data_IF_858226274196
#
_entry.id   IF_858226274196
#
_cell.length_a   1.000
_cell.length_b   1.000
_cell.length_c   1.000
_cell.angle_alpha   90.00
_cell.angle_beta   90.00
_cell.angle_gamma   90.00
#
_symmetry.space_group_name_H-M   'P 1'
#
loop_
_entity.id
_entity.type
_entity.pdbx_description
1 polymer ?
#
# COMPACT_ATOMS: atom_id res chain seq x y z
N UNK A 1 7.72 4.72 29.97
CA UNK A 1 6.60 4.65 28.68
C UNK A 1 7.37 5.12 27.52
N UNK A 2 7.14 3.50 26.98
CA UNK A 2 7.88 3.69 25.56
C UNK A 2 6.64 4.01 24.55
N UNK A 3 7.23 5.27 24.18
CA UNK A 3 6.62 6.03 23.20
C UNK A 3 6.99 5.50 21.33
N UNK A 4 5.97 4.69 21.01
CA UNK A 4 6.32 3.76 19.82
C UNK A 4 5.70 5.41 19.10
N UNK A 5 6.42 5.66 18.51
CA UNK A 5 6.65 6.93 17.75
C UNK A 5 7.35 6.12 16.91
N UNK A 6 6.20 5.26 16.25
CA UNK A 6 6.06 4.09 15.37
C UNK A 6 5.48 5.17 13.87
N UNK A 7 6.58 5.43 13.35
CA UNK A 7 6.13 6.24 11.78
C UNK A 7 6.06 4.55 11.21
N UNK A 8 5.11 3.83 11.31
CA UNK A 8 4.90 2.46 10.44
C UNK A 8 5.28 2.90 8.94
N UNK A 9 7.00 2.42 8.68
CA UNK A 9 7.17 2.42 7.20
C UNK A 9 6.03 1.98 6.30
N UNK A 10 6.02 2.33 5.09
CA UNK A 10 4.86 2.28 4.64
C UNK A 10 5.12 0.92 3.74
N UNK A 11 4.49 -0.24 4.70
CA UNK A 11 4.30 -1.50 3.62
C UNK A 11 4.40 -1.69 2.61
N UNK A 12 3.42 -0.66 1.34
CA UNK A 12 3.22 -0.79 0.05
C UNK A 12 3.96 0.34 -0.52
N UNK A 13 4.00 0.12 -1.49
CA UNK A 13 4.41 1.05 -2.72
C UNK A 13 3.86 0.89 -4.00
N UNK A 14 3.65 1.70 -5.02
CA UNK A 14 3.08 1.64 -6.16
C UNK A 14 4.00 2.65 -7.59
N UNK A 15 4.52 1.94 -7.97
CA UNK A 15 5.56 2.76 -8.94
C UNK A 15 5.27 3.57 -9.97
N UNK A 16 3.96 3.40 -10.25
CA UNK A 16 2.40 3.80 -11.00
C UNK A 16 2.54 5.41 -11.15
N UNK A 17 2.80 5.88 -9.73
CA UNK A 17 2.09 7.00 -9.53
C UNK A 17 3.02 7.77 -8.19
N UNK A 18 4.29 6.80 -8.00
CA UNK A 18 5.37 7.51 -7.06
C UNK A 18 4.52 6.86 -5.69
N UNK A 19 3.55 6.58 -5.19
CA UNK A 19 2.47 6.72 -3.94
C UNK A 19 3.30 5.11 -3.03
N UNK A 20 3.57 6.09 -1.52
CA UNK A 20 4.08 4.99 -0.51
C UNK A 20 3.11 4.59 0.69
N UNK A 21 2.79 4.08 1.07
CA UNK A 21 1.69 4.01 2.39
C UNK A 21 1.62 2.06 2.91
N UNK A 22 0.72 2.27 3.92
CA UNK A 22 -0.12 1.37 4.33
C UNK A 22 -1.38 1.22 4.19
N UNK A 23 -1.78 2.48 3.19
CA UNK A 23 -3.45 2.11 3.11
C UNK A 23 -3.22 1.46 1.87
N UNK A 24 -4.39 0.74 1.22
CA UNK A 24 -4.62 0.16 0.33
C UNK A 24 -6.36 0.32 -0.13
N UNK A 25 -6.36 0.63 -1.66
CA UNK A 25 -7.87 0.37 -1.76
C UNK A 25 -8.28 -0.88 -2.85
N UNK A 26 -9.60 -1.71 -2.48
CA UNK A 26 -9.89 -2.72 -3.27
C UNK A 26 -10.70 -2.80 -4.79
N UNK A 27 -10.40 -2.81 -5.58
CA UNK A 27 -10.94 -2.39 -6.61
C UNK A 27 -11.54 -3.77 -7.29
N UNK A 28 -12.95 -4.04 -7.17
CA UNK A 28 -13.46 -5.46 -8.21
C UNK A 28 -13.37 -5.20 -9.33
N UNK A 29 -12.52 -6.51 -9.74
CA UNK A 29 -11.99 -6.40 -11.37
C UNK A 29 -12.92 -7.73 -11.96
N UNK A 30 -13.86 -8.30 -11.38
CA UNK A 30 -14.99 -9.73 -11.23
C UNK A 30 -13.84 -10.99 -11.21
N UNK A 31 -13.06 -10.51 -10.40
CA UNK A 31 -12.33 -11.97 -9.74
C UNK A 31 -12.64 -11.94 -8.15
N UNK A 32 -12.79 -13.09 -7.60
CA UNK A 32 -13.00 -13.42 -6.70
C UNK A 32 -12.53 -13.25 -5.79
N UNK A 33 -11.18 -12.40 -5.74
CA UNK A 33 -9.98 -11.65 -4.58
C UNK A 33 -10.16 -9.95 -4.83
N UNK A 34 -10.44 -9.70 -5.71
CA UNK A 34 -10.53 -8.17 -6.17
C UNK A 34 -8.67 -7.80 -6.28
N UNK A 35 -8.66 -6.91 -7.06
CA UNK A 35 -6.88 -6.38 -7.25
C UNK A 35 -7.17 -5.13 -5.84
N UNK A 36 -6.21 -5.62 -5.10
CA UNK A 36 -4.95 -4.62 -4.51
C UNK A 36 -4.62 -3.11 -5.28
N UNK A 37 -5.39 -2.13 -5.15
CA UNK A 37 -4.42 -0.70 -5.77
C UNK A 37 -4.12 0.52 -4.73
N UNK A 38 -3.49 1.19 -5.03
CA UNK A 38 -3.09 2.43 -4.18
C UNK A 38 -4.24 3.22 -3.83
N UNK A 39 -4.18 3.36 -2.55
CA UNK A 39 -5.10 4.14 -2.13
C UNK A 39 -5.44 5.74 -2.59
N UNK A 40 -4.08 6.01 -3.47
CA UNK A 40 -4.18 7.90 -3.96
C UNK A 40 -5.50 7.75 -4.79
N UNK A 41 -5.85 9.05 -4.70
CA UNK A 41 -7.11 9.67 -5.94
C UNK A 41 -6.54 9.60 -6.79
N UNK A 42 -7.29 8.91 -8.20
CA UNK A 42 -6.60 9.09 -9.80
C UNK A 42 -5.77 8.50 -10.14
N UNK A 43 -5.02 7.40 -8.75
CA UNK A 43 -4.38 6.15 -9.00
C UNK A 43 -5.20 4.83 -8.84
N UNK A 44 -4.80 4.05 -9.27
CA UNK A 44 -5.40 2.53 -9.69
C UNK A 44 -4.13 1.60 -9.86
N UNK A 45 -3.24 2.02 -9.46
CA UNK A 45 -1.97 1.16 -9.91
C UNK A 45 -1.81 0.20 -8.93
N UNK A 46 -1.14 -1.23 -9.18
CA UNK A 46 -0.69 -2.16 -8.32
C UNK A 46 -0.39 -1.75 -7.54
N UNK A 47 -0.20 -2.65 -6.30
CA UNK A 47 0.45 -2.32 -5.01
C UNK A 47 1.35 -3.36 -4.79
N UNK A 48 2.34 -3.08 -4.95
CA UNK A 48 3.69 -3.95 -4.54
C UNK A 48 4.13 -3.94 -2.96
N UNK A 49 4.65 -4.95 -3.09
CA UNK A 49 5.32 -5.28 -1.32
C UNK A 49 6.29 -3.69 -1.15
N UNK A 50 6.48 -2.69 -0.80
CA UNK A 50 7.39 -1.93 -0.05
C UNK A 50 8.24 -3.20 0.90
N UNK A 51 9.16 -4.08 0.78
CA UNK A 51 9.74 -4.86 1.41
C UNK A 51 10.82 -3.79 2.35
N UNK A 52 10.24 -3.06 3.36
CA UNK A 52 10.91 -3.51 4.90
C UNK A 52 11.62 -4.25 5.23
N UNK A 53 12.91 -4.56 5.12
CA UNK A 53 13.41 -5.56 6.19
C UNK A 53 12.85 -5.30 7.41
N UNK A 54 12.06 -6.40 8.15
CA UNK A 54 12.01 -6.92 9.38
C UNK A 54 12.66 -7.34 10.21
N UNK A 55 13.18 -6.34 10.98
CA UNK A 55 14.68 -6.40 11.75
C UNK A 55 14.15 -7.80 12.67
#
# INVERSE_FOLDING_TARGET
MAETNGTEEPKYACRECDWTGNQYSRVDDGTSGGRAVCGRDGCQGQLVLNRVPDV
#
